data_IF_155766100758
#
_entry.id   IF_155766100758
#
_cell.length_a   1.000
_cell.length_b   1.000
_cell.length_c   1.000
_cell.angle_alpha   90.00
_cell.angle_beta   90.00
_cell.angle_gamma   90.00
#
_symmetry.space_group_name_H-M   'P 1'
#
loop_
_entity.id
_entity.type
_entity.pdbx_description
1 polymer ?
#
# COMPACT_ATOMS: atom_id res chain seq x y z
N UNK A 1 14.13 -7.40 16.58
CA UNK A 1 13.07 -6.88 15.22
C UNK A 1 13.70 -6.40 14.27
N UNK A 2 14.09 -7.23 13.30
CA UNK A 2 14.24 -6.51 12.01
C UNK A 2 12.95 -7.01 11.03
N UNK A 3 11.84 -5.94 10.47
CA UNK A 3 11.50 -6.21 9.97
C UNK A 3 11.99 -6.14 8.33
N UNK A 4 13.48 -5.66 8.34
CA UNK A 4 14.18 -4.79 7.60
C UNK A 4 14.67 -4.97 6.02
N UNK A 5 14.60 -6.58 5.35
CA UNK A 5 14.84 -6.59 4.07
C UNK A 5 13.98 -6.87 2.97
N UNK A 6 12.75 -7.66 3.08
CA UNK A 6 12.19 -7.93 1.97
C UNK A 6 10.83 -8.45 2.95
N UNK A 7 10.28 -7.33 3.50
CA UNK A 7 8.78 -7.23 3.74
C UNK A 7 8.18 -7.80 2.50
N UNK A 8 7.49 -8.81 1.95
CA UNK A 8 6.76 -9.59 0.58
C UNK A 8 6.01 -8.38 0.30
N UNK A 9 5.65 -8.01 -1.08
CA UNK A 9 4.34 -7.11 -1.25
C UNK A 9 3.36 -6.92 -0.97
N UNK A 10 2.97 -8.60 -0.27
CA UNK A 10 1.63 -8.93 0.00
C UNK A 10 1.91 -8.58 1.33
N UNK A 11 2.85 -8.38 2.78
CA UNK A 11 3.03 -7.68 3.53
C UNK A 11 2.85 -6.63 3.54
N UNK A 12 3.71 -5.58 2.66
CA UNK A 12 3.56 -4.26 3.01
C UNK A 12 1.99 -4.15 2.88
N UNK A 13 1.36 -4.74 1.49
CA UNK A 13 0.03 -4.27 1.47
C UNK A 13 -0.89 -4.61 2.54
N UNK A 14 -1.15 -5.78 3.48
CA UNK A 14 -1.47 -5.88 4.48
C UNK A 14 -1.53 -4.69 5.58
N UNK A 15 -0.11 -3.99 5.74
CA UNK A 15 0.00 -2.67 6.61
C UNK A 15 -0.21 -1.50 6.16
N UNK A 16 -0.52 -1.59 4.90
CA UNK A 16 -1.12 -0.28 4.12
C UNK A 16 -2.89 -0.33 4.18
N UNK A 17 -2.84 -1.72 4.21
CA UNK A 17 -4.70 -1.72 3.87
C UNK A 17 -4.73 -1.98 5.24
N UNK A 18 -4.52 -2.10 6.61
CA UNK A 18 -4.48 -1.28 7.72
C UNK A 18 -4.33 -0.56 8.54
N UNK A 19 -3.65 0.59 7.84
CA UNK A 19 -3.29 1.71 8.19
C UNK A 19 -4.67 2.38 7.67
N UNK A 20 -5.18 2.07 6.39
CA UNK A 20 -6.17 2.65 5.51
C UNK A 20 -7.70 2.17 6.27
N UNK A 21 -7.58 1.07 6.93
CA UNK A 21 -9.09 0.77 7.54
C UNK A 21 -9.06 1.34 8.65
N UNK A 22 -8.18 2.02 9.46
CA UNK A 22 -7.88 2.36 10.78
C UNK A 22 -8.19 4.23 10.73
N UNK A 23 -8.26 4.59 9.20
CA UNK A 23 -8.00 6.06 8.69
C UNK A 23 -9.54 6.35 8.70
N UNK A 24 -9.59 7.76 9.48
CA UNK A 24 -11.42 8.31 9.23
C UNK A 24 -11.38 8.51 7.29
N UNK A 25 -12.76 8.25 7.32
CA UNK A 25 -13.10 8.45 6.07
C UNK A 25 -13.37 9.85 5.72
N UNK A 26 -12.56 10.14 4.03
CA UNK A 26 -11.82 11.50 3.77
C UNK A 26 -11.15 11.13 2.61
N UNK A 27 -10.80 12.31 1.66
CA UNK A 27 -10.34 12.39 0.87
C UNK A 27 -8.89 11.87 0.76
N UNK A 28 -7.98 11.65 1.95
CA UNK A 28 -6.86 10.58 2.44
C UNK A 28 -7.32 9.42 2.12
N UNK A 29 -8.61 8.78 2.91
CA UNK A 29 -8.42 7.66 2.42
C UNK A 29 -9.08 7.01 1.32
N UNK A 30 -9.56 7.92 0.27
CA UNK A 30 -10.04 7.50 -0.90
C UNK A 30 -8.54 7.66 -2.21
N UNK A 31 -7.52 8.67 -2.00
CA UNK A 31 -6.23 8.40 -2.00
C UNK A 31 -5.77 7.28 -2.09
N UNK A 32 -5.42 6.89 -0.94
CA UNK A 32 -4.58 5.48 -0.30
C UNK A 32 -5.58 4.36 -1.03
N UNK A 33 -6.80 3.92 -1.08
CA UNK A 33 -7.37 3.41 -1.77
C UNK A 33 -7.11 3.38 -3.14
N UNK A 34 -7.32 4.05 -3.92
CA UNK A 34 -6.68 4.33 -5.51
C UNK A 34 -5.47 3.73 -5.81
N UNK A 35 -4.21 4.08 -4.58
CA UNK A 35 -3.31 3.75 -4.75
C UNK A 35 -2.63 2.21 -4.17
N UNK A 36 -3.80 1.50 -3.25
CA UNK A 36 -3.38 0.42 -2.68
C UNK A 36 -4.34 -1.20 -3.94
N UNK A 37 -5.09 -0.15 -5.25
CA UNK A 37 -5.89 -0.98 -6.03
C UNK A 37 -4.74 -0.65 -7.40
N UNK A 38 -4.00 0.43 -7.38
CA UNK A 38 -2.62 0.15 -8.56
C UNK A 38 -1.86 -1.06 -8.14
N UNK A 39 -1.62 -1.18 -6.64
CA UNK A 39 -0.72 -2.03 -6.22
C UNK A 39 -1.47 -3.62 -6.40
N UNK A 40 -2.63 -3.69 -6.29
CA UNK A 40 -2.84 -4.67 -6.31
C UNK A 40 -2.96 -5.44 -7.86
N UNK A 41 -3.25 -4.49 -8.78
CA UNK A 41 -2.59 -4.40 -10.41
C UNK A 41 -1.82 -5.04 -10.61
N UNK A 42 -0.55 -4.00 -10.30
CA UNK A 42 0.53 -4.74 -10.20
C UNK A 42 1.35 -5.97 -9.56
N UNK A 43 0.82 -6.09 -8.31
CA UNK A 43 1.20 -7.42 -7.80
C UNK A 43 0.16 -8.35 -8.73
N UNK A 44 -0.69 -8.48 -9.34
CA UNK A 44 -0.89 -9.61 -10.36
C UNK A 44 -0.19 -9.56 -11.81
N UNK A 45 0.32 -8.32 -12.21
CA UNK A 45 1.30 -8.49 -12.85
C UNK A 45 2.95 -8.45 -13.00
N UNK A 46 2.99 -8.93 -11.49
CA UNK A 46 4.18 -9.97 -10.95
C UNK A 46 5.90 -8.35 -11.32
N UNK A 47 5.24 -6.94 -11.32
CA UNK A 47 5.41 -5.66 -11.26
C UNK A 47 6.00 -5.09 -9.54
N UNK A 48 7.10 -6.23 -9.44
CA UNK A 48 7.05 -5.68 -7.10
C UNK A 48 7.81 -4.22 -7.36
N UNK A 49 7.96 -3.58 -8.55
CA UNK A 49 8.60 -2.17 -8.27
C UNK A 49 7.28 -1.08 -8.19
N UNK A 50 6.32 -1.46 -9.16
CA UNK A 50 5.44 -0.71 -9.38
C UNK A 50 4.32 -0.97 -8.20
N UNK A 51 4.58 -1.82 -7.59
CA UNK A 51 3.81 -2.40 -6.27
C UNK A 51 4.83 -1.62 -5.52
N UNK A 52 5.55 -1.90 -5.08
CA UNK A 52 6.55 -1.10 -4.00
C UNK A 52 5.87 0.75 -4.20
N UNK A 53 6.38 0.90 -5.35
CA UNK A 53 6.05 2.80 -5.52
C UNK A 53 4.05 3.03 -4.95
N UNK A 54 3.46 1.89 -5.71
CA UNK A 54 1.97 2.93 -5.54
C UNK A 54 1.99 2.01 -3.77
N UNK A 55 1.99 1.41 -3.27
CA UNK A 55 2.31 1.29 -1.57
C UNK A 55 2.75 2.58 -0.94
N UNK A 56 4.05 2.75 -1.56
CA UNK A 56 4.14 4.09 -0.50
C UNK A 56 4.07 5.38 -0.86
N UNK A 57 3.08 5.66 -2.19
CA UNK A 57 2.04 6.52 -2.32
C UNK A 57 0.67 6.44 -1.44
N UNK A 58 0.27 5.30 -1.01
CA UNK A 58 -1.35 5.01 -0.44
C UNK A 58 -0.65 5.13 1.00
N UNK A 59 0.58 5.03 1.54
CA UNK A 59 1.06 5.04 3.13
C UNK A 59 1.41 6.70 2.90
N UNK A 60 1.55 7.54 1.41
CA UNK A 60 2.09 8.76 1.86
C UNK A 60 1.01 9.48 2.31
N UNK A 61 -0.60 9.18 1.53
CA UNK A 61 -1.61 9.64 1.56
C UNK A 61 -2.30 9.31 2.78
N UNK A 62 -2.14 8.67 3.31
CA UNK A 62 -2.46 8.82 4.62
C UNK A 62 -1.61 8.86 5.90
N UNK A 63 -0.84 9.50 5.86
CA UNK A 63 -0.06 10.44 6.55
C UNK A 63 -0.42 11.90 6.92
#
# INVERSE_FOLDING_TARGET
>A
MNLNTMASNAERMKTVKAAWDKAPDGPKKEAALTHYQAAEKAQTAKDDAAVGKALDAAVAALA
#
